data_IF_600144385291
#
_entry.id   IF_600144385291
#
_cell.length_a   1.000
_cell.length_b   1.000
_cell.length_c   1.000
_cell.angle_alpha   90.00
_cell.angle_beta   90.00
_cell.angle_gamma   90.00
#
_symmetry.space_group_name_H-M   'P 1'
#
loop_
_entity.id
_entity.type
_entity.pdbx_description
1 polymer ?
#
# COMPACT_ATOMS: atom_id res chain seq x y z
N UNK A 1 -44.06 41.49 -42.37
CA UNK A 1 -42.38 40.66 -42.85
C UNK A 1 -41.93 39.81 -41.37
N UNK A 2 -42.13 38.70 -41.83
CA UNK A 2 -41.66 37.59 -41.00
C UNK A 2 -40.43 37.09 -41.29
N UNK A 3 -38.88 37.23 -39.90
CA UNK A 3 -38.00 36.88 -40.35
C UNK A 3 -37.57 35.64 -39.55
N UNK A 4 -37.91 34.78 -40.53
CA UNK A 4 -37.06 33.09 -40.66
C UNK A 4 -36.56 33.10 -39.32
N UNK A 5 -36.88 31.97 -38.57
CA UNK A 5 -35.61 30.78 -38.12
C UNK A 5 -35.65 29.75 -38.59
N UNK A 6 -33.67 29.83 -38.65
CA UNK A 6 -33.12 28.77 -39.19
C UNK A 6 -31.72 28.88 -38.45
N UNK A 7 -30.56 28.06 -37.95
CA UNK A 7 -31.02 26.90 -37.94
C UNK A 7 -30.07 25.79 -36.53
N UNK A 8 -30.67 25.35 -35.87
CA UNK A 8 -30.31 24.89 -35.16
C UNK A 8 -29.46 23.44 -35.56
N UNK A 9 -27.72 24.15 -36.07
CA UNK A 9 -27.50 22.83 -36.11
C UNK A 9 -27.28 21.47 -34.83
N UNK A 10 -27.87 20.46 -35.51
CA UNK A 10 -27.67 19.13 -34.80
C UNK A 10 -25.84 18.69 -34.82
N UNK A 11 -25.19 19.19 -33.89
CA UNK A 11 -23.98 18.65 -33.31
C UNK A 11 -23.97 17.30 -33.25
N UNK A 12 -23.59 16.53 -34.28
CA UNK A 12 -23.48 15.11 -34.75
C UNK A 12 -21.93 14.55 -34.32
N UNK A 13 -21.73 15.54 -32.84
CA UNK A 13 -20.41 15.18 -32.20
C UNK A 13 -20.61 13.68 -31.57
N UNK A 14 -19.72 12.83 -31.72
CA UNK A 14 -20.09 11.07 -31.31
C UNK A 14 -20.43 11.75 -29.46
N UNK A 15 -21.31 11.14 -29.12
CA UNK A 15 -21.47 11.33 -27.74
C UNK A 15 -20.69 10.68 -26.99
N UNK A 16 -19.63 11.90 -26.28
CA UNK A 16 -18.76 11.50 -25.58
C UNK A 16 -19.12 11.07 -24.45
N UNK A 17 -18.70 9.69 -24.19
CA UNK A 17 -18.89 8.94 -22.57
C UNK A 17 -18.43 9.71 -21.41
N UNK A 18 -19.60 10.23 -20.93
CA UNK A 18 -19.00 10.95 -19.27
C UNK A 18 -18.22 10.15 -18.64
N UNK A 19 -16.98 10.99 -17.92
CA UNK A 19 -16.44 10.30 -16.90
C UNK A 19 -17.27 9.08 -16.01
N UNK A 20 -18.37 9.78 -15.57
CA UNK A 20 -19.22 8.64 -14.66
C UNK A 20 -19.32 7.74 -15.35
N UNK A 21 -20.01 7.42 -16.73
CA UNK A 21 -20.25 5.96 -16.81
C UNK A 21 -19.06 5.38 -17.54
N UNK A 22 -17.83 5.84 -17.22
CA UNK A 22 -16.78 4.90 -17.18
C UNK A 22 -15.94 3.40 -16.29
N UNK A 23 -15.81 2.72 -16.97
CA UNK A 23 -15.49 1.86 -15.95
C UNK A 23 -14.60 1.99 -15.31
N UNK A 24 -13.48 2.53 -15.44
CA UNK A 24 -12.35 2.74 -15.25
C UNK A 24 -11.89 4.04 -14.43
N UNK A 25 -13.16 4.96 -14.09
CA UNK A 25 -13.51 5.83 -13.40
C UNK A 25 -14.47 5.75 -12.32
N UNK A 26 -15.15 4.26 -12.20
CA UNK A 26 -15.74 3.37 -11.39
C UNK A 26 -15.51 3.57 -9.86
N UNK A 27 -13.85 3.47 -9.23
CA UNK A 27 -13.57 3.91 -7.69
C UNK A 27 -13.26 5.44 -7.91
N UNK A 28 -13.89 6.44 -8.49
CA UNK A 28 -13.23 7.86 -8.52
C UNK A 28 -15.13 8.73 -8.10
N UNK A 29 -14.49 9.46 -7.13
CA UNK A 29 -15.86 10.40 -6.56
C UNK A 29 -15.19 11.33 -7.17
N UNK A 30 -16.30 11.88 -8.14
CA UNK A 30 -15.81 13.60 -8.56
C UNK A 30 -15.54 14.60 -7.44
N UNK A 31 -14.86 15.40 -7.74
CA UNK A 31 -14.48 16.79 -6.64
C UNK A 31 -15.03 18.05 -7.20
N UNK A 32 -16.28 17.90 -6.54
CA UNK A 32 -17.10 19.64 -7.24
C UNK A 32 -16.22 20.80 -7.15
N UNK A 33 -16.50 21.93 -8.07
CA UNK A 33 -16.25 23.11 -7.92
C UNK A 33 -16.70 23.74 -6.64
N UNK A 34 -15.88 24.54 -5.83
CA UNK A 34 -16.24 25.17 -4.44
C UNK A 34 -16.39 26.82 -5.43
N UNK A 35 -17.17 27.28 -5.46
CA UNK A 35 -17.60 28.20 -6.00
C UNK A 35 -17.66 29.58 -4.41
N UNK A 36 -17.94 28.75 -3.29
CA UNK A 36 -18.32 29.35 -1.98
C UNK A 36 -20.03 30.11 -2.11
N UNK A 37 -19.99 30.29 -1.07
CA UNK A 37 -21.62 31.44 -0.63
C UNK A 37 -22.31 32.51 -1.66
N UNK A 38 -21.45 33.36 -2.26
CA UNK A 38 -21.22 34.59 -2.63
C UNK A 38 -20.77 34.47 -4.28
N UNK A 39 -20.20 33.34 -5.05
CA UNK A 39 -19.76 33.66 -6.20
C UNK A 39 -21.02 34.08 -7.37
N UNK A 40 -19.94 35.95 -7.76
CA UNK A 40 -20.33 36.77 -8.33
C UNK A 40 -20.37 36.35 -9.72
N UNK A 41 -19.58 35.53 -10.75
CA UNK A 41 -19.47 34.81 -11.87
C UNK A 41 -19.91 34.05 -11.94
N UNK A 42 -20.53 32.84 -11.82
CA UNK A 42 -21.31 31.38 -11.86
C UNK A 42 -21.25 31.36 -13.42
N UNK A 43 -20.74 31.13 -13.91
CA UNK A 43 -20.76 30.43 -15.25
C UNK A 43 -21.50 28.67 -15.53
N UNK A 44 -22.69 28.84 -16.33
CA UNK A 44 -23.64 27.86 -16.60
C UNK A 44 -22.53 26.46 -17.20
N UNK A 45 -21.90 25.90 -16.88
CA UNK A 45 -21.50 24.80 -17.77
C UNK A 45 -22.28 23.74 -18.04
N UNK A 46 -22.15 23.00 -19.27
CA UNK A 46 -22.87 22.01 -19.57
C UNK A 46 -22.46 20.71 -18.37
N UNK A 47 -23.31 19.77 -18.26
CA UNK A 47 -23.30 18.41 -17.56
C UNK A 47 -21.91 17.63 -17.99
N UNK A 48 -21.78 17.53 -19.13
CA UNK A 48 -20.07 16.99 -19.64
C UNK A 48 -18.61 17.95 -19.52
N UNK A 49 -19.28 18.95 -19.35
CA UNK A 49 -17.73 20.06 -18.69
C UNK A 49 -17.62 19.57 -17.53
N UNK A 50 -18.79 20.02 -16.77
CA UNK A 50 -19.06 19.90 -15.27
C UNK A 50 -17.97 18.10 -14.84
N UNK A 51 -19.23 17.08 -15.46
CA UNK A 51 -18.29 15.75 -15.44
C UNK A 51 -16.52 15.79 -15.47
N UNK A 52 -16.09 16.27 -16.46
CA UNK A 52 -14.93 15.98 -16.91
C UNK A 52 -14.01 17.02 -15.82
N UNK A 53 -14.40 18.30 -15.74
CA UNK A 53 -13.40 19.23 -14.79
C UNK A 53 -13.75 18.56 -12.99
N UNK A 54 -14.53 17.91 -12.68
CA UNK A 54 -14.70 17.30 -10.98
C UNK A 54 -13.53 16.28 -11.28
N UNK A 55 -13.60 15.64 -12.12
CA UNK A 55 -12.66 14.17 -12.42
C UNK A 55 -11.17 14.65 -12.63
N UNK A 56 -10.97 15.76 -13.39
CA UNK A 56 -9.68 16.75 -13.42
C UNK A 56 -9.68 16.65 -12.11
N UNK A 57 -10.20 17.45 -11.57
CA UNK A 57 -9.68 17.84 -10.03
C UNK A 57 -9.14 16.99 -9.22
N UNK A 58 -9.75 16.11 -9.12
CA UNK A 58 -9.56 14.81 -7.90
C UNK A 58 -7.87 14.12 -8.72
N UNK A 59 -8.17 13.90 -9.81
CA UNK A 59 -6.27 13.57 -10.70
C UNK A 59 -5.52 14.30 -11.08
N UNK A 60 -5.30 15.51 -10.90
CA UNK A 60 -4.39 16.62 -10.68
C UNK A 60 -4.14 17.01 -9.70
N UNK A 61 -4.64 16.80 -8.20
CA UNK A 61 -4.52 17.52 -7.14
C UNK A 61 -3.78 15.43 -6.63
N UNK A 62 -3.60 14.62 -6.78
CA UNK A 62 -3.73 13.16 -6.66
C UNK A 62 -2.00 13.28 -7.18
N UNK A 63 -1.82 14.03 -8.44
CA UNK A 63 -0.65 13.81 -9.23
C UNK A 63 0.71 15.20 -8.69
N UNK A 64 -0.31 16.21 -8.20
CA UNK A 64 0.37 17.30 -7.05
C UNK A 64 1.41 16.64 -6.32
N UNK A 65 -0.08 16.19 -4.99
CA UNK A 65 0.31 15.60 -4.04
C UNK A 65 1.68 14.92 -3.86
N UNK A 66 1.52 13.96 -5.47
CA UNK A 66 2.29 12.70 -5.95
C UNK A 66 3.83 13.07 -5.68
N UNK A 67 4.27 14.37 -6.58
CA UNK A 67 5.11 14.65 -6.88
C UNK A 67 5.97 15.33 -5.87
N UNK A 68 5.19 16.11 -4.71
CA UNK A 68 5.43 16.59 -3.83
C UNK A 68 6.03 15.61 -2.98
N UNK A 69 5.30 13.93 -2.72
CA UNK A 69 6.05 13.52 -1.99
C UNK A 69 7.21 12.63 -2.50
N UNK A 70 7.41 12.32 -4.47
CA UNK A 70 8.36 11.69 -4.61
C UNK A 70 9.57 12.90 -4.36
N UNK A 71 9.53 14.50 -4.34
CA UNK A 71 10.61 15.13 -4.17
C UNK A 71 11.02 15.20 -2.52
N UNK A 72 10.18 14.84 -1.63
CA UNK A 72 10.23 15.09 -0.43
C UNK A 72 9.72 13.95 0.24
N UNK A 73 9.75 12.61 0.57
CA UNK A 73 9.06 11.48 0.88
C UNK A 73 8.96 11.72 2.46
N UNK A 74 9.73 12.34 3.21
CA UNK A 74 9.97 12.96 4.88
C UNK A 74 8.76 13.35 5.59
N UNK A 75 8.22 14.17 4.00
CA UNK A 75 7.05 15.01 4.73
C UNK A 75 5.63 14.58 4.81
N UNK A 76 5.41 14.33 6.29
CA UNK A 76 3.99 13.90 6.89
C UNK A 76 3.31 14.47 6.23
N UNK A 77 2.96 16.21 6.09
CA UNK A 77 2.38 16.72 5.48
C UNK A 77 1.53 16.30 4.05
N UNK A 78 2.18 16.06 3.46
CA UNK A 78 2.05 15.34 2.25
C UNK A 78 1.64 14.16 1.83
N UNK A 79 1.60 13.55 2.81
CA UNK A 79 1.29 12.10 3.10
C UNK A 79 -0.30 12.50 3.51
N UNK A 80 -0.36 13.21 4.14
CA UNK A 80 -1.83 13.66 5.50
C UNK A 80 -2.79 14.28 3.99
N UNK A 81 -1.98 15.18 2.92
CA UNK A 81 -3.07 15.40 1.90
C UNK A 81 -3.24 14.56 0.98
N UNK A 82 -2.33 13.84 0.40
CA UNK A 82 -2.56 12.65 -0.39
C UNK A 82 -3.90 11.61 0.47
N UNK A 83 -3.90 11.00 2.00
CA UNK A 83 -4.76 10.60 2.40
C UNK A 83 -6.28 11.40 1.88
N UNK A 84 -6.27 12.58 2.30
CA UNK A 84 -7.76 13.34 2.54
C UNK A 84 -8.00 13.15 0.83
N UNK A 85 -7.38 13.42 0.34
CA UNK A 85 -7.82 13.59 -1.51
C UNK A 85 -8.38 12.15 -1.64
N UNK A 86 -7.80 11.12 -1.80
CA UNK A 86 -8.18 9.66 -1.59
C UNK A 86 -9.17 9.18 -0.73
N UNK A 87 -9.31 9.72 0.48
CA UNK A 87 -10.30 9.85 1.03
C UNK A 87 -11.66 10.52 0.62
N UNK A 88 -11.27 11.67 0.11
CA UNK A 88 -12.64 12.55 -0.35
C UNK A 88 -13.00 11.71 -1.97
N UNK A 89 -12.37 11.47 -2.77
CA UNK A 89 -12.14 11.07 -4.09
C UNK A 89 -12.21 9.55 -4.22
N UNK A 90 -11.80 8.49 -3.53
CA UNK A 90 -12.49 6.95 -3.28
C UNK A 90 -10.95 6.73 -4.47
N UNK A 91 -10.10 7.41 -5.09
CA UNK A 91 -9.61 6.81 -6.13
C UNK A 91 -8.37 6.16 -5.56
N UNK A 92 -8.15 4.70 -5.26
CA UNK A 92 -7.39 3.73 -4.76
C UNK A 92 -6.52 3.19 -5.23
N UNK A 93 -7.05 3.10 -6.69
CA UNK A 93 -6.46 1.94 -7.56
C UNK A 93 -5.29 2.16 -7.66
N UNK A 94 -4.33 3.00 -7.61
CA UNK A 94 -3.20 3.33 -8.00
C UNK A 94 -2.24 3.59 -6.70
N UNK A 95 -2.71 3.65 -5.71
CA UNK A 95 -2.22 3.82 -4.16
C UNK A 95 -1.05 3.00 -4.11
N UNK A 96 -0.95 1.59 -4.09
CA UNK A 96 -0.42 0.64 -4.08
C UNK A 96 0.49 0.21 -4.75
N UNK A 97 0.64 1.03 -6.10
CA UNK A 97 1.61 1.05 -7.03
C UNK A 97 2.78 2.30 -6.37
N UNK A 98 1.77 3.37 -6.69
CA UNK A 98 2.71 4.69 -6.12
C UNK A 98 3.16 4.58 -4.68
N UNK A 99 3.11 3.60 -3.77
CA UNK A 99 3.92 3.57 -2.39
C UNK A 99 5.00 2.64 -2.79
N UNK A 100 4.77 1.68 -3.70
CA UNK A 100 5.83 0.78 -4.04
C UNK A 100 6.85 1.20 -4.62
N UNK A 101 6.61 1.87 -5.32
CA UNK A 101 7.61 3.35 -5.97
C UNK A 101 8.52 3.96 -5.12
N UNK A 102 7.92 4.69 -4.04
CA UNK A 102 8.53 5.12 -2.96
C UNK A 102 9.03 3.93 -1.98
N UNK A 103 9.02 3.00 -1.94
CA UNK A 103 9.29 2.19 -0.93
C UNK A 103 10.71 1.42 -1.76
N UNK A 104 10.40 1.68 -2.95
CA UNK A 104 12.04 0.87 -3.76
C UNK A 104 12.75 2.54 -4.05
N UNK A 105 12.50 3.34 -3.40
CA UNK A 105 13.73 4.62 -3.20
C UNK A 105 14.01 4.31 -1.64
N UNK A 106 12.99 4.32 -1.02
CA UNK A 106 13.45 4.09 0.42
C UNK A 106 12.61 3.26 1.51
N UNK A 107 13.05 1.95 1.25
CA UNK A 107 12.82 0.59 1.89
C UNK A 107 12.15 1.01 3.44
N UNK A 108 12.94 1.94 4.25
CA UNK A 108 12.70 2.52 5.50
C UNK A 108 11.73 3.13 5.75
N UNK A 109 10.99 3.89 4.94
CA UNK A 109 10.22 5.24 4.35
C UNK A 109 8.69 4.83 5.87
N UNK A 110 9.32 5.25 7.05
CA UNK A 110 7.95 4.72 7.88
C UNK A 110 6.80 5.71 7.05
N UNK A 111 6.28 6.85 6.78
CA UNK A 111 5.26 7.70 6.40
C UNK A 111 4.58 6.86 4.98
N UNK A 112 5.65 6.03 4.03
CA UNK A 112 4.77 5.34 3.19
C UNK A 112 4.18 3.72 3.64
N UNK A 113 4.88 3.07 4.55
CA UNK A 113 4.46 2.09 5.35
C UNK A 113 3.46 2.36 6.02
N UNK A 114 3.16 3.74 6.99
CA UNK A 114 1.57 3.76 7.90
C UNK A 114 0.99 4.01 6.73
N UNK A 115 0.94 4.67 5.14
CA UNK A 115 -0.26 5.06 4.25
C UNK A 115 -0.30 3.94 3.75
N UNK A 116 0.79 2.71 3.70
CA UNK A 116 -0.08 1.55 2.97
C UNK A 116 -0.70 0.53 3.58
N UNK A 117 -0.53 0.64 4.78
CA UNK A 117 -1.41 0.05 6.28
C UNK A 117 -2.87 0.46 6.04
N UNK A 118 -2.80 1.75 6.14
CA UNK A 118 -4.05 2.68 5.56
C UNK A 118 -4.87 2.06 4.33
N UNK A 119 -4.38 1.94 3.49
CA UNK A 119 -5.02 2.00 2.18
C UNK A 119 -5.35 0.41 2.19
N UNK A 120 -4.22 0.06 2.57
CA UNK A 120 -4.91 -1.39 2.84
C UNK A 120 -6.02 -2.13 3.26
N UNK A 121 -6.20 -1.58 4.50
CA UNK A 121 -7.69 -1.45 5.44
C UNK A 121 -8.83 -0.63 5.55
N UNK A 122 -8.61 0.29 4.27
CA UNK A 122 -9.79 0.95 4.12
C UNK A 122 -10.36 0.97 2.71
N UNK A 123 -9.88 0.48 1.85
CA UNK A 123 -10.13 -0.44 0.20
C UNK A 123 -10.27 -1.68 0.42
N UNK A 124 -9.37 -2.65 1.59
CA UNK A 124 -9.15 -3.87 1.36
C UNK A 124 -9.00 -5.18 0.46
N UNK A 125 -7.60 -4.25 0.24
CA UNK A 125 -6.79 -4.21 -1.26
C UNK A 125 -5.72 -5.63 -0.85
N UNK A 126 -5.65 -6.56 -0.12
CA UNK A 126 -5.40 -7.59 0.74
C UNK A 126 -4.70 -8.84 -0.12
N UNK A 127 -5.29 -8.70 -1.47
CA UNK A 127 -5.00 -10.04 -2.15
C UNK A 127 -3.39 -10.16 -2.39
N UNK A 128 -2.87 -9.28 -2.65
CA UNK A 128 -1.26 -9.54 -3.13
C UNK A 128 -0.19 -9.23 -2.22
N UNK A 129 -0.61 -8.60 -1.37
CA UNK A 129 0.35 -7.89 -0.09
C UNK A 129 1.21 -8.76 0.25
N UNK A 130 1.28 -10.32 0.52
CA UNK A 130 2.00 -11.32 0.92
C UNK A 130 2.75 -11.80 -0.10
N UNK A 131 2.37 -11.66 -1.21
CA UNK A 131 3.25 -11.79 -2.43
C UNK A 131 4.14 -10.51 -2.77
N UNK A 132 3.34 -9.32 -2.47
CA UNK A 132 4.48 -8.36 -2.16
C UNK A 132 5.99 -8.19 -1.71
N UNK A 133 5.58 -8.67 -0.31
CA UNK A 133 5.90 -8.83 1.12
C UNK A 133 7.40 -9.84 0.85
N UNK A 134 6.86 -11.00 -0.06
CA UNK A 134 7.66 -12.27 -0.29
C UNK A 134 8.61 -11.45 -0.97
N UNK A 135 8.23 -10.70 -2.07
CA UNK A 135 9.21 -10.25 -2.73
C UNK A 135 10.19 -9.20 -2.46
N UNK A 136 9.79 -8.07 -1.99
CA UNK A 136 10.69 -7.41 -0.98
C UNK A 136 11.77 -8.15 -0.17
N UNK A 137 11.31 -9.09 0.43
CA UNK A 137 12.54 -9.96 1.83
C UNK A 137 13.22 -11.11 0.43
N UNK A 138 13.24 -11.83 -0.69
CA UNK A 138 13.78 -12.04 -1.36
C UNK A 138 15.20 -10.90 -2.11
N UNK A 139 14.34 -9.28 -2.20
CA UNK A 139 15.24 -8.66 -2.65
C UNK A 139 16.74 -8.60 -1.28
N UNK A 140 15.89 -8.13 -0.28
CA UNK A 140 16.12 -7.68 1.08
C UNK A 140 15.93 -8.28 2.35
N UNK A 141 16.21 -9.78 2.41
CA UNK A 141 16.19 -10.31 3.50
C UNK A 141 15.85 -9.86 5.00
N UNK A 142 16.92 -8.48 5.33
CA UNK A 142 17.35 -7.93 6.30
C UNK A 142 16.08 -6.27 6.80
N UNK A 143 15.32 -6.99 5.54
CA UNK A 143 14.13 -5.70 5.65
C UNK A 143 13.18 -5.53 6.62
N UNK A 144 13.24 -4.81 8.04
CA UNK A 144 12.44 -5.24 8.82
C UNK A 144 11.20 -4.39 8.76
N UNK A 145 11.04 -3.98 7.93
CA UNK A 145 9.62 -3.23 8.16
C UNK A 145 8.66 -3.70 6.51
N UNK A 146 9.15 -4.57 5.86
CA UNK A 146 8.54 -5.95 4.83
C UNK A 146 8.31 -7.09 6.29
N UNK A 147 8.98 -7.64 6.88
CA UNK A 147 8.82 -8.34 8.23
C UNK A 147 7.66 -7.79 8.92
N UNK A 148 7.88 -6.59 9.18
CA UNK A 148 6.69 -6.37 9.97
C UNK A 148 5.47 -5.95 9.29
N UNK A 149 5.52 -6.07 8.04
CA UNK A 149 4.24 -5.60 7.22
C UNK A 149 3.47 -7.10 6.95
N UNK A 150 4.82 -8.65 6.60
CA UNK A 150 4.23 -9.78 6.96
C UNK A 150 3.37 -10.46 8.29
N UNK A 151 4.11 -9.51 9.31
CA UNK A 151 3.34 -9.66 10.74
C UNK A 151 1.29 -8.87 10.51
N UNK A 152 1.55 -7.70 9.71
CA UNK A 152 0.18 -7.03 9.70
C UNK A 152 -0.41 -7.59 9.22
N UNK A 153 0.07 -7.97 7.93
CA UNK A 153 -0.84 -8.85 6.63
C UNK A 153 -1.86 -10.23 7.43
N UNK A 154 -0.80 -11.24 8.39
CA UNK A 154 -1.67 -11.71 8.62
C UNK A 154 -2.54 -11.32 9.89
N UNK A 155 -2.15 -10.73 10.42
CA UNK A 155 -3.02 -10.06 11.83
C UNK A 155 -4.31 -9.76 11.10
N UNK A 156 -4.31 -9.43 9.79
CA UNK A 156 -5.55 -8.48 9.35
C UNK A 156 -6.37 -9.14 8.59
N UNK A 157 -5.89 -10.55 8.23
CA UNK A 157 -6.57 -11.07 7.37
C UNK A 157 -6.68 -12.87 7.30
N UNK A 158 -5.87 -13.71 7.25
CA UNK A 158 -6.17 -14.77 8.49
C UNK A 158 -5.81 -15.12 9.11
N UNK A 159 -5.36 -14.24 10.32
CA UNK A 159 -5.08 -14.28 11.83
C UNK A 159 -3.86 -15.23 11.80
N UNK A 160 -4.03 -15.81 13.52
CA UNK A 160 -2.64 -16.72 13.91
C UNK A 160 -3.52 -17.76 14.18
N UNK A 161 -4.00 -18.60 13.33
CA UNK A 161 -4.22 -20.06 13.53
C UNK A 161 -3.47 -20.88 13.40
N UNK A 162 -3.27 -22.11 14.25
CA UNK A 162 -2.13 -22.79 14.33
C UNK A 162 -1.99 -23.36 12.77
N UNK A 163 -2.62 -23.73 11.62
CA UNK A 163 -1.95 -23.89 10.25
C UNK A 163 -1.23 -22.75 9.81
N UNK A 164 -1.44 -21.91 10.11
CA UNK A 164 -0.90 -20.58 9.94
C UNK A 164 0.33 -19.91 10.44
N UNK A 165 0.14 -20.30 11.48
CA UNK A 165 1.13 -20.14 12.61
C UNK A 165 2.33 -21.13 12.34
N UNK A 166 2.17 -22.58 11.85
CA UNK A 166 2.93 -23.56 11.18
C UNK A 166 3.46 -23.35 9.49
N UNK A 167 2.64 -22.44 9.07
CA UNK A 167 3.07 -22.20 7.82
C UNK A 167 4.37 -21.36 8.20
N UNK A 168 4.16 -20.12 8.70
CA UNK A 168 4.85 -18.58 9.53
C UNK A 168 6.47 -19.54 9.72
N UNK A 169 6.12 -20.53 10.83
CA UNK A 169 7.41 -21.18 11.55
C UNK A 169 8.06 -21.57 10.14
N UNK A 170 8.02 -22.18 9.40
CA UNK A 170 8.57 -22.68 8.10
C UNK A 170 9.07 -21.82 7.71
N UNK A 171 8.33 -20.93 7.27
CA UNK A 171 8.45 -19.46 6.28
C UNK A 171 10.55 -18.66 6.95
N UNK A 172 9.70 -18.57 8.29
CA UNK A 172 10.99 -17.74 8.94
C UNK A 172 12.27 -18.57 9.12
N UNK A 173 12.24 -20.11 9.38
CA UNK A 173 13.31 -21.33 9.74
C UNK A 173 14.25 -21.26 8.39
N UNK A 174 13.33 -21.44 7.26
CA UNK A 174 14.58 -21.02 5.91
C UNK A 174 14.80 -19.88 5.94
N UNK A 175 13.99 -18.94 5.53
CA UNK A 175 15.14 -17.54 5.95
C UNK A 175 16.28 -17.22 6.67
N UNK A 176 15.96 -17.54 8.57
CA UNK A 176 17.41 -18.23 9.08
C UNK A 176 18.37 -18.81 8.85
N UNK A 177 17.96 -19.83 7.83
CA UNK A 177 18.80 -20.49 7.90
C UNK A 177 19.91 -19.70 6.36
N UNK A 178 19.09 -19.22 5.53
CA UNK A 178 19.94 -18.33 4.50
C UNK A 178 20.19 -17.48 5.13
N UNK A 179 20.31 -16.44 6.60
CA UNK A 179 21.12 -15.87 6.77
C UNK A 179 20.58 -15.67 8.61
N UNK A 180 21.54 -16.53 9.57
CA UNK A 180 21.60 -16.69 10.21
C UNK A 180 21.89 -15.42 11.32
N UNK A 181 22.21 -14.49 10.90
CA UNK A 181 22.83 -12.86 11.72
C UNK A 181 22.02 -12.29 11.15
N UNK A 182 20.63 -12.43 10.84
CA UNK A 182 19.28 -11.89 10.64
C UNK A 182 18.40 -11.56 11.85
N UNK A 183 18.55 -10.60 12.65
CA UNK A 183 17.82 -10.28 14.03
C UNK A 183 16.66 -9.71 13.82
N UNK A 184 15.86 -9.15 12.28
CA UNK A 184 14.56 -8.94 11.72
C UNK A 184 13.79 -10.44 11.52
N UNK A 185 14.55 -11.34 11.50
CA UNK A 185 13.58 -12.82 11.29
C UNK A 185 13.69 -13.31 12.28
N UNK A 186 14.92 -13.20 13.29
CA UNK A 186 14.46 -14.02 14.75
C UNK A 186 13.62 -13.46 15.61
N UNK A 187 13.55 -11.53 15.41
CA UNK A 187 12.64 -11.28 15.60
C UNK A 187 11.25 -11.32 15.74
N UNK A 188 10.46 -11.86 14.38
CA UNK A 188 9.36 -12.86 13.64
C UNK A 188 9.44 -13.57 13.87
N UNK A 189 10.78 -14.73 14.25
CA UNK A 189 10.48 -16.02 14.67
C UNK A 189 10.09 -15.85 16.31
N UNK A 190 10.50 -15.07 16.77
CA UNK A 190 10.03 -14.72 18.45
C UNK A 190 8.78 -14.63 18.60
N UNK A 191 8.32 -13.60 17.69
CA UNK A 191 6.54 -12.82 17.70
C UNK A 191 5.60 -14.21 17.35
N UNK A 192 6.19 -15.10 16.39
CA UNK A 192 5.22 -16.49 15.92
C UNK A 192 5.01 -17.40 17.14
N UNK A 193 6.47 -17.44 17.43
CA UNK A 193 6.44 -18.56 18.77
C UNK A 193 6.04 -18.19 19.47
N UNK A 194 5.85 -17.15 20.26
CA UNK A 194 5.06 -16.88 21.45
C UNK A 194 3.56 -16.67 21.11
N UNK A 195 2.77 -16.69 19.91
CA UNK A 195 1.30 -17.26 19.84
C UNK A 195 1.14 -18.76 20.18
N UNK A 196 1.76 -19.66 19.59
CA UNK A 196 1.80 -20.86 19.96
C UNK A 196 2.55 -21.15 21.53
N UNK A 197 3.12 -20.49 21.91
CA UNK A 197 3.72 -20.76 23.09
C UNK A 197 3.10 -20.34 24.88
N UNK A 198 1.77 -20.06 24.39
CA UNK A 198 0.56 -19.98 25.21
C UNK A 198 0.66 -21.17 26.02
N UNK A 199 0.81 -22.05 25.25
CA UNK A 199 0.76 -23.79 25.58
C UNK A 199 2.60 -24.31 25.66
N UNK A 200 3.05 -24.13 26.66
CA UNK A 200 4.44 -25.07 26.73
C UNK A 200 5.03 -25.09 26.02
N UNK A 201 6.65 -25.18 26.07
CA UNK A 201 7.41 -25.02 25.55
C UNK A 201 8.12 -25.84 24.62
N UNK A 202 7.80 -25.99 22.92
CA UNK A 202 7.73 -26.29 21.67
C UNK A 202 8.93 -26.98 21.25
N UNK A 203 8.76 -28.34 22.25
CA UNK A 203 10.33 -28.51 21.29
C UNK A 203 10.45 -28.20 19.95
N UNK A 204 10.30 -28.17 18.78
CA UNK A 204 10.85 -27.64 17.29
C UNK A 204 11.31 -26.64 17.46
N UNK A 205 10.68 -25.29 17.95
CA UNK A 205 11.50 -23.84 17.96
C UNK A 205 12.54 -24.02 18.67
N UNK A 206 12.92 -25.20 20.32
CA UNK A 206 13.64 -25.19 20.65
C UNK A 206 15.18 -26.02 19.84
N UNK A 207 14.04 -26.93 19.46
CA UNK A 207 15.77 -27.90 18.43
C UNK A 207 16.39 -27.05 17.48
N UNK A 208 15.30 -25.80 16.77
CA UNK A 208 16.04 -25.12 16.05
C UNK A 208 16.63 -23.98 16.16
N UNK A 209 16.36 -23.50 17.18
CA UNK A 209 17.21 -22.46 17.89
C UNK A 209 18.57 -23.32 18.37
N UNK A 210 18.62 -24.41 18.77
CA UNK A 210 19.70 -24.31 19.13
C UNK A 210 21.14 -25.22 18.64
N UNK A 211 19.91 -26.19 17.30
CA UNK A 211 20.82 -26.27 16.22
C UNK A 211 21.10 -25.36 15.54
N UNK A 212 20.60 -24.16 15.47
CA UNK A 212 21.01 -22.95 14.50
C UNK A 212 22.53 -22.40 15.45
N UNK A 213 22.35 -22.16 16.81
CA UNK A 213 22.97 -22.24 17.88
C UNK A 213 24.64 -22.66 17.64
N UNK A 214 24.55 -23.85 16.99
CA UNK A 214 25.53 -25.01 17.42
C UNK A 214 26.25 -24.79 16.17
N UNK A 215 25.87 -24.52 15.05
CA UNK A 215 25.90 -24.86 13.35
C UNK A 215 26.56 -23.36 12.90
N UNK A 216 26.14 -21.90 14.01
CA UNK A 216 26.68 -20.91 13.21
C UNK A 216 27.60 -20.02 14.28
N UNK A 217 27.70 -20.70 15.37
CA UNK A 217 28.36 -19.82 16.59
C UNK A 217 29.68 -20.69 16.81
N UNK A 218 29.26 -22.14 17.04
CA UNK A 218 30.28 -23.12 17.79
C UNK A 218 31.23 -23.31 16.67
N UNK A 219 31.02 -23.27 15.21
CA UNK A 219 31.93 -24.08 14.49
C UNK A 219 32.92 -22.50 13.47
N UNK A 220 32.67 -21.51 14.46
CA UNK A 220 33.59 -20.40 13.77
C UNK A 220 34.80 -20.22 14.89
N UNK A 221 34.65 -20.30 16.25
CA UNK A 221 35.10 -20.47 17.56
C UNK A 221 36.56 -21.07 17.33
N UNK A 222 36.19 -22.62 17.08
CA UNK A 222 37.01 -23.53 16.35
C UNK A 222 37.66 -23.33 15.19
N UNK A 223 38.06 -22.59 14.58
CA UNK A 223 38.44 -22.30 12.94
C UNK A 223 39.13 -20.96 13.16
N UNK A 224 38.79 -20.16 14.35
CA UNK A 224 39.69 -18.77 14.75
C UNK A 224 40.85 -19.28 15.51
N UNK A 225 41.12 -20.44 16.39
CA UNK A 225 42.29 -21.25 16.81
C UNK A 225 42.78 -21.74 16.20
N UNK A 226 43.05 -22.16 14.90
CA UNK A 226 44.02 -22.53 13.81
C UNK A 226 44.83 -21.40 13.56
#
# INVERSE_FOLDING_TARGET
MSRSESDSKSDSSPKHLQYCDRPEWSDVVPIEQDDGPNAVVKIAYSEAFRDTFDYLRAYEALAFVGRMIESNPKNYQFWEHRRLIVEISGHSSNELSFIASIIKLDSKNYHAWQYRQWVLKTYVLWSDELQYVDHLLQEDIRNNSAWNQCYFVIAHTTGFKDDIIERELGYVEKRIELCPDNESAWNYLRSIARLRLASLTDQRIWNFCRDSYENNFLKDDFNSQQ
#
